data_IF_925465053490
#
_entry.id   IF_925465053490
#
_cell.length_a   1.000
_cell.length_b   1.000
_cell.length_c   1.000
_cell.angle_alpha   90.00
_cell.angle_beta   90.00
_cell.angle_gamma   90.00
#
_symmetry.space_group_name_H-M   'P 1'
#
loop_
_entity.id
_entity.type
_entity.pdbx_description
1 polymer ?
#
# COMPACT_ATOMS: atom_id res chain seq x y z
N UNK A 1 31.82 -23.14 36.93
CA UNK A 1 30.90 -22.40 35.35
C UNK A 1 29.57 -23.19 35.57
N UNK A 2 28.45 -22.21 35.87
CA UNK A 2 27.35 -22.24 35.73
C UNK A 2 26.36 -21.23 35.09
N UNK A 3 26.03 -21.50 33.86
CA UNK A 3 25.87 -20.59 32.76
C UNK A 3 23.73 -20.88 33.60
N UNK A 4 23.79 -19.70 33.92
CA UNK A 4 22.08 -19.36 33.97
C UNK A 4 21.60 -18.85 32.47
N UNK A 5 20.69 -19.55 31.52
CA UNK A 5 20.55 -19.64 30.85
C UNK A 5 18.92 -19.14 31.44
N UNK A 6 18.58 -17.46 31.44
CA UNK A 6 17.84 -16.83 31.54
C UNK A 6 16.69 -17.44 30.30
N UNK A 7 15.67 -17.95 30.31
CA UNK A 7 14.46 -18.05 29.41
C UNK A 7 13.58 -17.12 28.97
N UNK A 8 13.92 -16.35 28.05
CA UNK A 8 13.28 -15.60 27.38
C UNK A 8 11.98 -15.86 26.96
N UNK A 9 10.95 -15.70 28.31
CA UNK A 9 9.48 -15.72 28.42
C UNK A 9 9.13 -14.54 26.79
N UNK A 10 8.97 -14.92 25.90
CA UNK A 10 8.43 -14.29 24.96
C UNK A 10 6.97 -14.04 25.11
N UNK A 11 5.87 -12.98 25.70
CA UNK A 11 5.06 -12.63 25.53
C UNK A 11 4.57 -12.53 24.13
N UNK A 12 3.42 -13.45 23.89
CA UNK A 12 2.53 -13.28 22.58
C UNK A 12 1.80 -11.97 22.80
N UNK A 13 1.87 -11.33 22.23
CA UNK A 13 0.74 -10.14 22.19
C UNK A 13 -0.58 -10.43 21.29
N UNK A 14 -1.26 -10.72 22.04
CA UNK A 14 -2.76 -10.68 21.48
C UNK A 14 -3.09 -9.15 21.04
N UNK A 15 -3.43 -9.44 20.03
CA UNK A 15 -3.85 -8.17 19.49
C UNK A 15 -3.12 -7.77 17.62
N UNK A 16 -3.29 -8.97 16.96
CA UNK A 16 -3.33 -9.09 15.09
C UNK A 16 -4.05 -9.96 15.09
N UNK A 17 -5.43 -10.01 14.48
CA UNK A 17 -5.85 -10.95 13.74
C UNK A 17 -4.14 -11.12 12.10
N UNK A 18 -4.74 -12.14 12.11
CA UNK A 18 -3.70 -12.59 10.80
C UNK A 18 -4.96 -12.27 9.59
N UNK A 19 -4.66 -11.39 8.77
CA UNK A 19 -5.42 -11.07 7.73
C UNK A 19 -5.50 -11.97 6.82
N UNK A 20 -4.33 -12.27 6.96
CA UNK A 20 -4.01 -13.87 5.89
C UNK A 20 -3.67 -14.60 6.63
N UNK A 21 -4.32 -15.75 7.18
CA UNK A 21 -4.19 -16.89 7.35
C UNK A 21 -4.37 -18.16 6.43
N UNK A 22 -2.95 -19.28 6.38
CA UNK A 22 -2.71 -20.06 5.33
C UNK A 22 -2.97 -19.67 3.91
N UNK A 23 -2.93 -18.06 3.54
CA UNK A 23 -3.34 -17.73 2.15
C UNK A 23 -4.14 -17.57 1.70
N UNK A 24 -5.14 -17.36 3.08
CA UNK A 24 -6.64 -16.89 3.12
C UNK A 24 -6.84 -15.59 3.55
N UNK A 25 -7.51 -15.28 3.09
CA UNK A 25 -7.79 -13.31 3.34
C UNK A 25 -9.19 -13.48 4.37
N UNK A 26 -8.94 -12.95 5.70
CA UNK A 26 -9.99 -13.31 6.87
C UNK A 26 -10.39 -12.08 6.82
N UNK A 27 -11.49 -11.63 5.90
CA UNK A 27 -12.35 -10.47 5.69
C UNK A 27 -13.56 -10.75 6.05
N UNK A 28 -14.56 -9.64 6.27
CA UNK A 28 -15.50 -10.00 5.94
C UNK A 28 -16.16 -9.97 3.98
N UNK A 29 -17.16 -11.19 3.84
CA UNK A 29 -16.94 -11.29 2.58
C UNK A 29 -18.46 -10.25 2.26
N UNK A 30 -18.29 -10.06 1.16
CA UNK A 30 -18.83 -8.79 0.68
C UNK A 30 -20.52 -9.35 0.37
N UNK A 31 -21.01 -8.52 0.85
CA UNK A 31 -22.56 -8.51 0.76
C UNK A 31 -23.35 -8.58 -0.81
N UNK A 32 -23.96 -9.62 -1.37
CA UNK A 32 -24.36 -8.99 -2.96
C UNK A 32 -24.92 -7.74 -3.13
N UNK A 33 -25.77 -6.95 -2.02
CA UNK A 33 -25.84 -5.07 -3.24
C UNK A 33 -25.14 -4.29 -3.00
N UNK A 34 -24.09 -4.39 -1.78
CA UNK A 34 -22.91 -3.70 -2.06
C UNK A 34 -21.85 -3.82 -3.35
N UNK A 35 -21.72 -5.29 -3.53
CA UNK A 35 -21.36 -5.22 -4.97
C UNK A 35 -22.33 -5.32 -6.14
N UNK A 36 -23.56 -5.27 -6.67
CA UNK A 36 -23.93 -4.13 -7.43
C UNK A 36 -23.86 -3.00 -7.25
N UNK A 37 -24.05 -2.16 -6.09
CA UNK A 37 -23.78 -0.53 -6.00
C UNK A 37 -22.27 -0.22 -6.20
N UNK A 38 -21.03 -1.23 -5.72
CA UNK A 38 -19.89 -0.38 -6.55
C UNK A 38 -19.78 -0.60 -8.04
N UNK A 39 -20.60 -1.83 -8.63
CA UNK A 39 -20.58 -2.24 -10.01
C UNK A 39 -21.16 -0.94 -10.72
N UNK A 40 -22.31 -0.49 -10.23
CA UNK A 40 -23.40 0.47 -11.19
C UNK A 40 -22.57 1.96 -10.66
N UNK A 41 -21.75 2.24 -9.53
CA UNK A 41 -21.11 3.38 -9.62
C UNK A 41 -19.54 3.64 -10.59
N UNK A 42 -18.60 2.53 -10.80
CA UNK A 42 -17.51 2.19 -11.45
C UNK A 42 -17.82 2.39 -12.68
N UNK A 43 -18.98 0.91 -13.12
CA UNK A 43 -19.05 0.84 -14.35
C UNK A 43 -20.17 0.86 -15.48
N UNK A 44 -21.01 1.74 -14.28
CA UNK A 44 -22.60 2.11 -14.54
C UNK A 44 -23.69 1.11 -14.74
N UNK A 45 -23.46 -0.36 -14.71
CA UNK A 45 -25.08 -1.21 -14.18
C UNK A 45 -23.63 -2.37 -13.57
N UNK A 46 -24.69 -2.81 -13.10
CA UNK A 46 -24.39 -4.59 -12.08
C UNK A 46 -24.12 -5.80 -12.76
N UNK A 47 -24.65 -5.26 -13.92
CA UNK A 47 -24.80 -6.03 -15.44
C UNK A 47 -23.24 -5.98 -16.28
N UNK A 48 -22.82 -4.63 -16.01
CA UNK A 48 -21.65 -5.02 -16.89
C UNK A 48 -20.24 -5.49 -15.80
N UNK A 49 -19.44 -5.99 -17.01
CA UNK A 49 -18.00 -6.52 -16.98
C UNK A 49 -17.05 -5.18 -16.75
N UNK A 50 -16.43 -5.80 -15.57
CA UNK A 50 -14.70 -5.08 -15.77
C UNK A 50 -14.24 -4.68 -16.95
N UNK A 51 -13.77 -3.50 -16.80
CA UNK A 51 -13.12 -3.01 -18.32
C UNK A 51 -12.10 -3.61 -18.46
N UNK A 52 -11.81 -4.59 -19.22
CA UNK A 52 -10.22 -5.37 -19.69
C UNK A 52 -9.35 -4.12 -19.12
N UNK A 53 -8.84 -3.42 -19.51
CA UNK A 53 -7.89 -2.35 -19.14
C UNK A 53 -6.94 -2.43 -17.78
N UNK A 54 -8.59 -3.09 -16.73
CA UNK A 54 -8.10 -2.61 -15.43
C UNK A 54 -7.87 -4.07 -14.52
N UNK A 55 -8.36 -5.03 -15.42
CA UNK A 55 -7.77 -6.24 -14.89
C UNK A 55 -6.45 -6.47 -15.01
N UNK A 56 -5.57 -7.13 -14.02
CA UNK A 56 -4.17 -7.58 -13.96
C UNK A 56 -3.73 -6.44 -13.80
N UNK A 57 -4.07 -5.41 -13.36
CA UNK A 57 -3.04 -4.15 -12.84
C UNK A 57 -2.53 -3.82 -11.59
N UNK A 58 -1.70 -3.89 -11.36
CA UNK A 58 -0.98 -3.59 -9.78
C UNK A 58 -0.08 -1.97 -9.90
N UNK A 59 0.34 -2.22 -8.63
CA UNK A 59 0.94 -1.26 -8.52
C UNK A 59 1.94 -1.51 -8.48
N UNK A 60 3.27 -0.51 -9.33
CA UNK A 60 4.67 -1.36 -9.60
C UNK A 60 5.47 -0.13 -10.14
N UNK A 61 6.67 -0.21 -9.18
CA UNK A 61 7.51 1.51 -9.37
C UNK A 61 9.00 0.77 -10.35
N UNK A 62 9.21 1.85 -11.08
CA UNK A 62 10.62 2.15 -11.50
C UNK A 62 11.83 1.43 -10.98
N UNK A 63 12.65 0.79 -11.22
CA UNK A 63 13.72 0.18 -10.73
C UNK A 63 14.19 0.63 -9.71
N UNK A 64 14.84 0.02 -8.37
CA UNK A 64 15.29 0.69 -7.48
C UNK A 64 16.92 1.82 -8.06
N UNK A 65 17.27 3.14 -7.95
CA UNK A 65 18.16 3.63 -8.17
C UNK A 65 18.31 4.06 -9.45
N UNK A 66 17.16 3.73 -10.27
CA UNK A 66 16.65 4.72 -11.44
C UNK A 66 16.25 6.39 -11.30
N UNK A 67 16.22 7.43 -12.15
CA UNK A 67 15.71 8.61 -12.08
C UNK A 67 14.50 8.62 -12.06
N UNK A 68 13.83 7.67 -12.34
CA UNK A 68 12.20 7.20 -12.06
C UNK A 68 12.32 6.60 -11.66
N UNK A 69 12.67 6.19 -10.01
CA UNK A 69 12.22 5.65 -9.09
C UNK A 69 11.52 5.61 -8.26
N UNK A 70 11.11 7.21 -7.91
CA UNK A 70 9.66 7.42 -7.42
C UNK A 70 8.24 7.45 -8.33
N UNK A 71 8.98 7.21 -9.48
CA UNK A 71 7.39 7.25 -10.80
C UNK A 71 6.86 5.48 -10.56
N UNK A 72 5.55 5.95 -10.39
CA UNK A 72 4.93 4.33 -10.45
C UNK A 72 4.76 4.34 -11.82
N UNK A 73 4.63 2.90 -12.29
CA UNK A 73 4.43 2.37 -14.12
C UNK A 73 2.97 2.41 -14.49
N UNK A 74 2.72 2.85 -15.86
CA UNK A 74 1.56 2.95 -16.46
C UNK A 74 1.20 1.88 -17.71
N UNK A 75 1.04 0.46 -17.24
CA UNK A 75 1.19 -0.36 -18.21
C UNK A 75 -0.05 0.06 -19.28
N UNK A 76 -1.09 0.41 -18.77
CA UNK A 76 -2.09 0.62 -20.23
C UNK A 76 -2.91 2.39 -19.83
N UNK A 77 -3.21 2.98 -20.62
CA UNK A 77 -3.59 3.95 -20.81
C UNK A 77 -5.27 4.47 -19.72
N UNK A 78 -5.92 3.29 -20.09
CA UNK A 78 -7.11 2.90 -19.21
C UNK A 78 -7.08 3.69 -17.56
N UNK A 79 -6.17 3.21 -17.09
CA UNK A 79 -5.85 3.42 -15.45
C UNK A 79 -4.86 4.58 -15.46
N UNK A 80 -4.28 5.23 -16.52
CA UNK A 80 -3.38 6.10 -16.13
C UNK A 80 -3.90 7.82 -14.96
N UNK A 81 -5.20 7.66 -15.30
CA UNK A 81 -5.63 8.79 -14.67
C UNK A 81 -5.73 9.01 -12.93
N UNK A 82 -6.01 7.27 -13.03
CA UNK A 82 -5.78 6.80 -11.32
C UNK A 82 -4.50 6.78 -10.73
N UNK A 83 -3.84 6.49 -11.32
CA UNK A 83 -2.32 6.35 -11.33
C UNK A 83 -1.87 7.46 -11.30
N UNK A 84 -2.17 8.84 -11.73
CA UNK A 84 -1.48 9.88 -11.79
C UNK A 84 -1.69 10.62 -10.42
N UNK A 85 -3.29 10.81 -9.95
CA UNK A 85 -3.73 10.92 -8.81
C UNK A 85 -2.90 10.29 -7.57
N UNK A 86 -2.96 9.07 -7.46
CA UNK A 86 -2.04 8.47 -6.46
C UNK A 86 -0.42 8.67 -6.40
N UNK A 87 -0.17 8.69 -7.72
CA UNK A 87 1.18 9.37 -7.79
C UNK A 87 1.44 10.97 -6.76
N UNK A 88 0.77 11.21 -7.12
CA UNK A 88 0.60 13.07 -6.48
C UNK A 88 0.31 12.85 -4.88
N UNK A 89 -0.19 11.91 -4.56
CA UNK A 89 -0.13 11.48 -3.28
C UNK A 89 1.09 11.06 -2.67
N UNK A 90 1.68 10.29 -3.04
CA UNK A 90 3.03 9.81 -2.71
C UNK A 90 4.06 11.04 -2.98
N UNK A 91 3.63 12.10 -3.74
CA UNK A 91 4.27 13.11 -4.24
C UNK A 91 4.58 14.06 -3.17
N UNK A 92 3.61 14.56 -2.53
CA UNK A 92 2.69 15.33 -1.75
C UNK A 92 3.56 14.45 -0.31
N UNK A 93 3.60 13.23 0.12
CA UNK A 93 3.84 12.73 1.33
C UNK A 93 5.75 12.95 1.52
N UNK A 94 6.28 12.87 0.13
CA UNK A 94 7.91 12.69 -0.02
C UNK A 94 8.22 14.13 0.17
N UNK A 95 7.47 15.55 -0.51
CA UNK A 95 7.88 16.32 -0.22
C UNK A 95 7.70 17.10 1.43
N UNK A 96 6.60 16.61 1.68
CA UNK A 96 5.73 18.06 3.04
C UNK A 96 5.70 16.68 4.40
N UNK A 97 5.77 15.40 4.29
CA UNK A 97 5.68 14.77 4.80
C UNK A 97 6.94 15.07 6.29
N UNK A 98 6.46 15.01 7.63
CA UNK A 98 7.60 15.64 8.31
C UNK A 98 8.56 14.42 9.07
N UNK A 99 7.12 13.19 9.27
CA UNK A 99 7.34 12.09 9.35
C UNK A 99 7.95 11.05 8.60
N UNK A 100 8.51 11.15 7.06
CA UNK A 100 9.60 10.69 6.51
C UNK A 100 10.75 11.40 6.44
N UNK A 101 10.59 12.71 6.36
CA UNK A 101 12.36 13.09 6.83
C UNK A 101 12.74 13.12 8.04
N UNK A 102 11.50 12.48 9.53
CA UNK A 102 12.38 12.21 10.69
C UNK A 102 13.08 10.54 10.62
N UNK A 103 11.93 9.87 9.99
CA UNK A 103 12.58 8.26 9.90
C UNK A 103 13.82 8.31 8.80
N UNK A 104 13.81 8.96 7.81
CA UNK A 104 15.16 9.02 6.82
C UNK A 104 16.07 9.38 7.55
N UNK A 105 15.79 10.30 8.52
CA UNK A 105 17.19 11.18 9.14
C UNK A 105 17.97 9.91 10.42
N UNK A 106 16.75 9.14 11.30
CA UNK A 106 16.98 8.52 11.95
C UNK A 106 17.62 7.07 11.73
N UNK A 107 16.88 6.56 10.71
CA UNK A 107 17.80 5.25 9.74
C UNK A 107 18.94 5.36 9.16
N UNK A 108 19.17 6.75 8.79
CA UNK A 108 20.79 7.07 7.85
C UNK A 108 21.26 7.39 9.18
N UNK A 109 21.49 7.59 10.57
CA UNK A 109 22.25 8.13 11.43
C UNK A 109 22.85 6.53 11.77
N UNK A 110 22.10 5.63 11.52
CA UNK A 110 22.72 4.17 12.02
C UNK A 110 23.51 3.58 10.89
N UNK A 111 23.64 3.66 9.61
CA UNK A 111 23.82 3.04 8.01
C UNK A 111 25.19 3.72 7.74
N UNK A 112 25.76 5.06 8.63
CA UNK A 112 27.25 5.21 8.59
C UNK A 112 27.94 5.03 9.35
N UNK A 113 27.68 4.12 10.75
CA UNK A 113 28.67 3.74 11.48
C UNK A 113 28.96 2.34 11.69
N UNK A 114 28.95 1.88 10.39
CA UNK A 114 28.56 0.36 10.35
C UNK A 114 29.99 -0.20 9.07
N UNK A 115 31.09 0.18 8.93
CA UNK A 115 31.54 0.04 7.85
C UNK A 115 33.09 0.04 8.11
N UNK A 116 34.07 -0.80 9.06
CA UNK A 116 35.49 -0.39 9.18
C UNK A 116 36.14 -0.07 7.95
N UNK A 117 37.01 1.20 7.91
CA UNK A 117 37.84 1.28 6.96
C UNK A 117 38.84 2.08 7.64
N UNK A 118 39.94 2.32 7.60
CA UNK A 118 40.97 2.94 8.84
C UNK A 118 41.53 4.45 8.02
N UNK A 119 41.64 5.90 8.88
CA UNK A 119 42.84 6.39 8.91
C UNK A 119 43.40 6.50 7.73
N UNK A 120 43.36 8.13 6.73
CA UNK A 120 44.31 8.67 6.83
C UNK A 120 43.94 10.56 7.32
N UNK A 121 45.02 11.09 7.29
CA UNK A 121 44.64 12.48 7.93
C UNK A 121 44.76 13.67 6.61
N UNK A 122 43.15 14.52 6.46
CA UNK A 122 43.73 15.64 5.91
C UNK A 122 44.21 15.79 5.10
N UNK A 123 43.15 16.32 3.70
CA UNK A 123 42.80 17.85 3.00
C UNK A 123 41.74 17.92 2.79
N UNK A 124 41.15 19.25 2.96
CA UNK A 124 40.14 20.16 1.70
C UNK A 124 38.50 19.44 0.96
N UNK A 125 38.24 19.36 1.90
CA UNK A 125 36.63 20.37 1.54
C UNK A 125 35.78 19.88 2.25
N UNK A 126 35.11 20.68 3.65
CA UNK A 126 34.09 20.89 4.21
C UNK A 126 32.61 20.60 2.95
N UNK A 127 32.32 19.37 2.46
CA UNK A 127 31.41 18.88 1.94
C UNK A 127 30.27 18.61 2.54
N UNK A 128 29.02 19.52 3.12
CA UNK A 128 28.23 19.92 4.02
C UNK A 128 27.54 18.71 4.29
N UNK A 129 27.22 17.34 5.27
CA UNK A 129 26.28 16.44 5.08
C UNK A 129 24.88 16.28 4.10
N UNK A 130 24.76 18.10 4.10
CA UNK A 130 23.21 18.03 3.15
C UNK A 130 23.18 17.70 2.10
N UNK A 131 24.43 17.76 1.21
CA UNK A 131 24.65 17.25 0.27
C UNK A 131 24.28 16.09 -0.26
N UNK A 132 25.09 15.01 0.68
CA UNK A 132 24.81 13.46 0.40
C UNK A 132 23.52 13.01 0.98
N UNK A 133 23.02 13.61 1.88
CA UNK A 133 21.63 13.47 2.27
C UNK A 133 20.47 13.26 0.83
N UNK A 134 20.81 14.62 0.05
CA UNK A 134 19.97 15.01 -0.82
C UNK A 134 20.34 14.08 -2.11
N UNK A 135 21.51 13.57 -2.19
CA UNK A 135 21.25 12.29 -3.42
C UNK A 135 21.12 10.70 -3.02
N UNK A 136 21.13 10.44 -1.85
CA UNK A 136 20.53 9.60 -1.10
C UNK A 136 19.27 9.58 -1.22
N UNK A 137 18.57 10.69 -1.04
CA UNK A 137 16.33 10.73 -1.20
C UNK A 137 16.44 10.42 -3.16
N UNK A 138 17.07 11.07 -4.43
CA UNK A 138 16.87 10.77 -5.22
C UNK A 138 17.34 9.56 -6.13
N UNK A 139 17.54 8.38 -4.98
CA UNK A 139 17.73 6.88 -5.50
C UNK A 139 17.46 6.10 -4.48
N UNK A 140 16.13 5.98 -4.35
CA UNK A 140 15.12 5.21 -3.59
C UNK A 140 15.60 3.27 -3.92
N UNK A 141 15.90 2.46 -2.51
CA UNK A 141 15.87 1.33 -2.53
C UNK A 141 14.27 1.10 -2.71
N UNK A 142 14.21 -0.55 -3.44
CA UNK A 142 12.85 -0.59 -3.26
C UNK A 142 11.78 -0.74 -1.59
N UNK A 143 12.70 -1.08 -0.61
CA UNK A 143 12.01 -0.96 0.64
C UNK A 143 11.72 0.95 0.54
N UNK A 144 12.55 1.55 0.60
CA UNK A 144 11.72 2.95 0.56
C UNK A 144 10.46 3.10 -0.31
N UNK A 145 10.58 3.10 -1.55
CA UNK A 145 9.24 2.80 -2.16
C UNK A 145 8.21 2.39 -1.71
N UNK A 146 8.49 0.87 -0.87
CA UNK A 146 6.94 0.73 -0.55
C UNK A 146 6.79 1.15 0.89
N UNK A 147 7.73 2.07 2.11
CA UNK A 147 7.49 2.75 2.73
C UNK A 147 6.53 4.01 2.19
N UNK A 148 6.91 4.68 1.18
CA UNK A 148 6.26 6.03 0.79
C UNK A 148 4.71 5.46 -0.38
N UNK A 149 4.75 4.27 -0.78
CA UNK A 149 3.61 4.07 -1.22
C UNK A 149 2.68 3.49 -0.29
N UNK A 150 2.98 2.97 1.07
CA UNK A 150 2.27 3.27 1.98
C UNK A 150 1.55 4.47 2.48
N UNK A 151 2.61 5.11 2.56
CA UNK A 151 2.51 6.85 2.91
C UNK A 151 1.55 7.09 2.04
N UNK A 152 1.38 6.91 0.96
CA UNK A 152 0.86 7.76 -0.25
C UNK A 152 -0.74 7.15 0.22
N UNK A 153 -0.91 6.14 0.06
CA UNK A 153 -2.41 5.22 0.10
C UNK A 153 -2.35 5.84 1.48
N UNK A 154 -1.99 5.58 2.78
CA UNK A 154 -2.97 5.68 3.59
C UNK A 154 -3.49 7.89 3.59
N UNK A 155 -2.56 8.48 3.31
CA UNK A 155 -2.57 9.91 2.89
C UNK A 155 -4.03 10.25 2.19
N UNK A 156 -4.32 9.40 1.39
CA UNK A 156 -5.21 9.62 0.35
C UNK A 156 -6.67 8.97 0.90
N UNK A 157 -6.85 7.72 1.62
CA UNK A 157 -7.36 7.31 2.26
C UNK A 157 -8.26 8.05 3.21
N UNK A 158 -7.36 9.37 4.07
CA UNK A 158 -7.68 9.72 5.52
C UNK A 158 -7.87 11.07 4.80
N UNK A 159 -7.95 11.24 3.85
CA UNK A 159 -8.43 12.47 2.90
C UNK A 159 -10.03 11.79 2.38
N UNK A 160 -10.68 10.73 2.26
CA UNK A 160 -11.54 10.31 1.78
C UNK A 160 -12.66 10.11 2.85
N UNK A 161 -11.60 9.21 3.66
CA UNK A 161 -12.71 9.34 5.12
C UNK A 161 -12.52 10.46 6.12
N UNK A 162 -12.13 11.45 5.88
CA UNK A 162 -11.98 12.61 6.52
C UNK A 162 -11.30 12.73 7.97
N UNK A 163 -10.35 11.76 8.18
CA UNK A 163 -9.95 10.91 9.39
C UNK A 163 -9.63 10.29 10.54
N UNK A 164 -11.21 9.42 10.11
CA UNK A 164 -11.97 8.51 10.23
C UNK A 164 -11.34 6.70 9.75
N UNK A 165 -11.48 5.99 10.45
CA UNK A 165 -10.73 5.04 9.42
C UNK A 165 -11.10 4.58 8.03
N UNK A 166 -10.44 3.69 7.31
CA UNK A 166 -10.72 3.72 5.88
C UNK A 166 -11.68 1.87 5.96
N UNK A 167 -11.91 1.83 4.60
CA UNK A 167 -12.27 0.23 4.25
C UNK A 167 -11.91 -0.05 3.13
N UNK A 168 -10.89 -1.53 3.33
CA UNK A 168 -9.84 -2.30 1.78
C UNK A 168 -10.45 -3.31 1.32
N UNK A 169 -10.80 -3.27 0.71
CA UNK A 169 -11.11 -4.75 -0.10
C UNK A 169 -10.16 -5.48 -1.17
N UNK A 170 -10.05 -6.74 -0.68
CA UNK A 170 -9.21 -7.93 -1.72
C UNK A 170 -10.12 -8.86 -2.14
N UNK A 171 -9.40 -9.00 -3.49
CA UNK A 171 -9.95 -10.49 -3.73
C UNK A 171 -9.78 -11.68 -3.28
N UNK A 172 -10.59 -12.35 -2.97
CA UNK A 172 -9.98 -13.63 -2.57
C UNK A 172 -9.75 -15.12 -3.81
N UNK A 173 -9.77 -16.27 -3.32
CA UNK A 173 -9.88 -17.09 -4.51
C UNK A 173 -11.56 -17.43 -4.45
N UNK A 174 -12.17 -17.68 -3.22
CA UNK A 174 -13.71 -18.42 -3.67
C UNK A 174 -14.79 -17.07 -4.04
N UNK A 175 -15.78 -17.51 -3.89
CA UNK A 175 -17.02 -16.22 -4.42
C UNK A 175 -17.56 -16.46 -2.70
N UNK A 176 -18.22 -15.05 -2.69
CA UNK A 176 -18.86 -14.83 -1.13
C UNK A 176 -19.67 -14.80 -1.73
N UNK A 177 -20.74 -14.81 -2.75
CA UNK A 177 -22.30 -15.08 -2.98
C UNK A 177 -22.37 -15.85 -4.35
N UNK A 178 -23.84 -16.11 -4.71
CA UNK A 178 -24.38 -17.20 -5.61
C UNK A 178 -24.35 -15.46 -6.92
N UNK A 179 -24.31 -15.90 -7.95
CA UNK A 179 -24.91 -14.87 -8.91
C UNK A 179 -26.30 -14.58 -8.83
N UNK A 180 -27.05 -13.71 -8.94
CA UNK A 180 -28.36 -13.37 -8.99
C UNK A 180 -28.60 -12.81 -10.63
N UNK A 181 -30.18 -12.95 -10.84
CA UNK A 181 -30.32 -12.80 -12.45
C UNK A 181 -30.32 -11.36 -12.61
N UNK A 182 -29.76 -10.47 -12.07
CA UNK A 182 -29.51 -8.98 -11.86
C UNK A 182 -27.67 -8.17 -11.70
N UNK A 183 -27.01 -9.64 -11.52
CA UNK A 183 -25.91 -9.49 -11.23
C UNK A 183 -25.25 -10.45 -12.53
N UNK A 184 -24.24 -9.92 -13.15
CA UNK A 184 -23.19 -10.62 -14.17
C UNK A 184 -21.91 -10.70 -12.83
N UNK A 185 -21.42 -12.30 -12.85
CA UNK A 185 -19.86 -12.31 -12.43
C UNK A 185 -18.86 -11.83 -13.40
N UNK A 186 -18.04 -11.24 -12.68
CA UNK A 186 -16.90 -10.94 -13.38
C UNK A 186 -15.47 -11.37 -12.65
N UNK A 187 -15.27 -12.13 -12.06
CA UNK A 187 -14.61 -13.02 -11.15
C UNK A 187 -13.70 -11.94 -10.40
N UNK A 188 -13.68 -11.27 -9.57
CA UNK A 188 -13.32 -10.51 -9.29
C UNK A 188 -14.16 -9.62 -7.76
N UNK A 189 -15.11 -9.25 -8.38
CA UNK A 189 -16.13 -8.63 -6.94
C UNK A 189 -16.76 -9.21 -6.52
N UNK A 190 -17.33 -10.29 -7.06
CA UNK A 190 -17.94 -11.82 -6.35
C UNK A 190 -17.02 -12.15 -5.32
N UNK A 191 -15.55 -12.20 -5.38
CA UNK A 191 -14.41 -12.79 -4.26
C UNK A 191 -14.23 -11.61 -3.63
N UNK A 192 -14.82 -10.45 -3.30
CA UNK A 192 -14.11 -9.39 -2.43
C UNK A 192 -14.51 -9.90 -1.32
N UNK A 193 -13.31 -9.86 -0.40
CA UNK A 193 -13.11 -9.90 1.15
C UNK A 193 -13.17 -8.15 1.80
N UNK A 194 -13.43 -7.79 2.45
CA UNK A 194 -13.80 -5.96 3.17
C UNK A 194 -13.27 -6.24 4.56
N UNK A 195 -12.02 -5.48 4.59
CA UNK A 195 -10.88 -5.19 6.10
C UNK A 195 -11.82 -3.50 6.46
N UNK A 196 -12.47 -3.39 7.55
CA UNK A 196 -12.56 -2.27 7.77
C UNK A 196 -11.71 -1.82 9.28
N UNK A 197 -11.80 -1.08 9.33
CA UNK A 197 -10.28 0.12 10.18
C UNK A 197 -10.71 1.38 10.56
N UNK A 198 -10.97 1.64 11.87
CA UNK A 198 -11.64 2.69 12.34
C UNK A 198 -10.66 3.77 12.96
N UNK A 199 -9.42 3.60 12.94
CA UNK A 199 -8.07 4.82 13.11
C UNK A 199 -6.99 3.88 11.98
N UNK A 200 -6.44 5.35 11.70
CA UNK A 200 -5.51 5.99 10.71
C UNK A 200 -4.26 4.59 10.57
N UNK A 201 -3.66 4.61 11.99
CA UNK A 201 -2.85 3.50 12.61
C UNK A 201 -2.67 2.16 11.82
N UNK A 202 -3.95 1.83 12.11
CA UNK A 202 -4.76 0.59 11.49
C UNK A 202 -4.53 0.19 10.50
N UNK A 203 -5.13 1.41 9.82
CA UNK A 203 -5.08 1.02 7.98
C UNK A 203 -3.82 1.07 7.44
N UNK A 204 -3.10 1.85 7.80
CA UNK A 204 -1.46 1.77 7.84
C UNK A 204 -0.76 0.30 8.07
N UNK A 205 -1.18 -0.09 8.97
CA UNK A 205 -0.78 -1.75 9.38
C UNK A 205 -1.47 -2.48 8.29
N UNK A 206 -2.45 -2.55 8.17
CA UNK A 206 -3.62 -3.05 6.95
C UNK A 206 -2.66 -2.83 5.84
N UNK A 207 -2.46 -1.61 5.06
CA UNK A 207 -2.05 -1.50 3.94
C UNK A 207 -0.52 -2.14 3.95
N UNK A 208 0.16 -2.33 4.83
CA UNK A 208 1.90 -2.87 5.16
C UNK A 208 1.30 -4.17 4.80
N UNK A 209 0.45 -4.93 5.31
CA UNK A 209 0.14 -6.25 5.21
C UNK A 209 -0.01 -6.85 3.77
N UNK A 210 -1.05 -6.28 3.38
CA UNK A 210 -1.50 -6.03 1.85
C UNK A 210 -0.60 -5.36 0.65
N UNK A 211 0.53 -5.23 1.39
CA UNK A 211 1.23 -4.91 0.13
C UNK A 211 1.96 -5.27 -0.81
N UNK A 212 1.93 -6.68 -0.24
CA UNK A 212 2.24 -7.76 -1.46
C UNK A 212 1.49 -8.10 -2.81
N UNK A 213 0.15 -8.02 -1.92
CA UNK A 213 -1.01 -8.55 -3.34
C UNK A 213 -1.35 -7.04 -4.00
N UNK A 214 -0.66 -5.58 -3.01
CA UNK A 214 -1.17 -4.57 -4.00
C UNK A 214 0.32 -4.35 -4.80
N UNK A 215 0.99 -4.85 -4.67
CA UNK A 215 1.94 -4.31 -5.83
C UNK A 215 2.73 -6.07 -6.64
N UNK A 216 1.57 -7.30 -6.45
CA UNK A 216 1.66 -8.10 -7.40
C UNK A 216 1.70 -8.20 -8.96
N UNK A 217 2.48 -8.28 -9.62
CA UNK A 217 2.74 -8.37 -11.26
C UNK A 217 1.40 -9.37 -11.76
N UNK A 218 0.86 -8.67 -13.36
CA UNK A 218 -0.70 -9.53 -13.12
C UNK A 218 -1.80 -9.40 -11.49
N UNK A 219 -1.83 -8.86 -10.50
CA UNK A 219 -2.25 -8.66 -9.69
C UNK A 219 -3.66 -7.59 -10.06
N UNK A 220 -4.94 -7.57 -9.13
CA UNK A 220 -5.69 -6.99 -9.51
C UNK A 220 -5.71 -5.59 -8.34
N UNK A 221 -4.68 -5.21 -7.80
CA UNK A 221 -4.47 -4.35 -6.59
C UNK A 221 -4.96 -3.09 -6.81
N UNK A 222 -4.82 -2.23 -8.25
CA UNK A 222 -5.52 -1.28 -8.80
C UNK A 222 -6.83 -0.68 -8.43
N UNK A 223 -7.48 -2.02 -8.96
CA UNK A 223 -8.69 -2.33 -8.99
C UNK A 223 -9.21 -2.19 -7.02
N UNK A 224 -8.56 -3.25 -6.78
CA UNK A 224 -8.54 -3.20 -4.83
C UNK A 224 -8.78 -1.95 -4.54
N UNK A 225 -7.91 -0.91 -4.87
CA UNK A 225 -7.30 -0.01 -3.93
C UNK A 225 -8.90 1.29 -4.33
N UNK A 226 -9.39 1.07 -5.77
CA UNK A 226 -9.94 1.84 -6.33
C UNK A 226 -11.27 1.45 -5.48
N UNK A 227 -12.01 0.02 -5.44
CA UNK A 227 -13.30 0.15 -4.98
C UNK A 227 -13.09 0.42 -3.08
N UNK A 228 -12.10 0.17 -3.01
CA UNK A 228 -11.85 0.59 -1.29
C UNK A 228 -12.15 1.69 -0.50
N UNK A 229 -11.33 2.96 -1.89
CA UNK A 229 -12.00 4.17 -1.40
C UNK A 229 -13.01 4.87 -1.69
N UNK A 230 -13.86 3.60 -2.66
CA UNK A 230 -15.59 4.37 -2.65
C UNK A 230 -16.30 3.45 -1.84
N UNK A 231 -15.75 2.49 -1.10
CA UNK A 231 -16.54 2.19 -0.15
C UNK A 231 -15.97 2.81 1.05
N UNK A 232 -14.90 3.16 1.28
CA UNK A 232 -14.28 4.16 2.40
C UNK A 232 -15.37 5.46 2.76
N UNK A 233 -15.84 6.33 1.17
CA UNK A 233 -16.44 7.12 0.68
C UNK A 233 -17.83 6.55 1.06
N UNK A 234 -18.76 5.92 1.26
CA UNK A 234 -19.89 5.54 1.35
C UNK A 234 -20.37 5.58 0.12
N UNK A 235 -22.14 4.82 -0.29
CA UNK A 235 -22.87 5.27 -1.64
C UNK A 235 -23.66 6.38 -1.70
N UNK A 236 -23.74 7.41 -0.45
CA UNK A 236 -24.34 8.32 -0.46
C UNK A 236 -24.04 9.55 -0.73
N UNK A 237 -23.66 9.63 -2.01
CA UNK A 237 -23.46 10.83 -2.63
C UNK A 237 -23.58 10.69 -3.95
#
# INVERSE_FOLDING_TARGET
MSSHKRDRVVYARAGGEDLIQNGQLNGEPIEPDMAMALKTIVWGSACSQICPYWQGMSFSFHSGGDVNAFGLKCPSNGTKNFLICVQAYILKNLLFDKKAKNSIHQKRKYQYYGVDTPLFPSTKKHRTPSSIFRTNILRPTDRIQSEILIGGLTSLFSKVSEGHGGILCFPSSDNCFEPTSNYTMDGITEKLHIFRSDKEEELRSTIKKFLSLITQENGNGLLSILYSLILTRGFDR
#
